data_IF_678643509891
#
_entry.id   IF_678643509891
#
_cell.length_a   1.000
_cell.length_b   1.000
_cell.length_c   1.000
_cell.angle_alpha   90.00
_cell.angle_beta   90.00
_cell.angle_gamma   90.00
#
_symmetry.space_group_name_H-M   'P 1'
#
loop_
_entity.id
_entity.type
_entity.pdbx_description
1 polymer ?
#
# COMPACT_ATOMS: atom_id res chain seq x y z
N UNK A 1 2.68 -6.59 28.91
CA UNK A 1 3.31 -6.61 28.30
C UNK A 1 2.58 -6.10 27.23
N UNK A 2 1.39 -6.04 26.57
CA UNK A 2 0.72 -5.61 26.21
C UNK A 2 -1.17 -5.08 26.68
N UNK A 3 -1.18 -5.05 27.56
CA UNK A 3 -2.49 -4.72 28.61
C UNK A 3 -2.99 -3.54 28.42
N UNK A 4 -2.48 -2.80 28.25
CA UNK A 4 -3.85 -1.69 27.44
C UNK A 4 -4.05 -1.72 26.21
N UNK A 5 -4.31 -2.91 25.32
CA UNK A 5 -4.74 -3.34 24.23
C UNK A 5 -5.79 -4.07 24.18
N UNK A 6 -6.72 -3.90 24.26
CA UNK A 6 -7.77 -5.00 24.75
C UNK A 6 -9.03 -4.71 23.40
N UNK A 7 -9.15 -5.88 22.51
CA UNK A 7 -10.46 -5.77 21.76
C UNK A 7 -11.22 -7.51 22.12
N UNK A 8 -12.42 -7.15 22.16
CA UNK A 8 -13.50 -8.06 22.86
C UNK A 8 -13.19 -9.36 22.23
N UNK A 9 -12.70 -10.29 23.31
CA UNK A 9 -12.99 -11.74 22.74
C UNK A 9 -11.63 -11.83 22.16
N UNK A 10 -10.76 -11.52 21.87
CA UNK A 10 -9.25 -11.64 20.97
C UNK A 10 -8.08 -11.39 22.00
N UNK A 11 -7.16 -12.46 21.98
CA UNK A 11 -6.16 -12.01 22.47
C UNK A 11 -4.91 -11.25 21.80
N UNK A 12 -3.92 -10.28 22.22
CA UNK A 12 -2.77 -9.93 21.66
C UNK A 12 -1.88 -10.55 21.51
N UNK A 13 -1.06 -11.51 21.02
CA UNK A 13 -0.27 -12.21 20.80
C UNK A 13 1.35 -11.31 20.32
N UNK A 14 1.49 -10.95 19.77
CA UNK A 14 2.71 -9.61 19.45
C UNK A 14 2.61 -8.47 18.18
N UNK A 15 3.33 -7.63 18.26
CA UNK A 15 3.14 -6.49 17.31
C UNK A 15 4.34 -7.08 16.52
N UNK A 16 3.35 -6.58 15.21
CA UNK A 16 3.76 -7.24 13.38
C UNK A 16 4.15 -6.06 12.53
N UNK A 17 3.89 -4.84 12.96
CA UNK A 17 3.75 -3.48 12.36
C UNK A 17 3.72 -1.98 13.17
N UNK A 18 4.42 -1.19 12.50
CA UNK A 18 4.19 -0.02 12.98
C UNK A 18 3.75 1.48 11.83
N UNK A 19 2.60 1.87 12.02
CA UNK A 19 2.12 2.91 11.18
C UNK A 19 2.39 4.65 11.72
N UNK A 20 1.66 5.09 10.69
CA UNK A 20 2.13 6.60 11.26
C UNK A 20 1.43 7.43 12.52
N UNK A 21 -0.12 6.22 12.99
CA UNK A 21 -0.68 6.86 14.21
C UNK A 21 -0.49 5.95 15.31
N UNK A 22 0.19 4.77 15.11
CA UNK A 22 0.17 3.84 15.76
C UNK A 22 0.41 2.34 15.55
N UNK A 23 0.22 1.28 16.24
CA UNK A 23 0.86 -0.08 15.41
C UNK A 23 -0.15 -1.28 15.45
N UNK A 24 0.37 -2.51 14.59
CA UNK A 24 -0.24 -3.06 13.72
C UNK A 24 -0.02 -4.54 14.95
N UNK A 25 -0.73 -5.39 15.41
CA UNK A 25 -0.84 -6.71 16.46
C UNK A 25 -1.40 -7.85 15.56
N UNK A 26 -0.64 -8.65 15.80
CA UNK A 26 -1.37 -10.29 15.45
C UNK A 26 -2.36 -10.60 16.77
N UNK A 27 -3.13 -10.98 16.69
CA UNK A 27 -4.48 -11.49 17.39
C UNK A 27 -4.86 -12.72 17.36
N UNK A 28 -5.07 -13.01 18.03
CA UNK A 28 -5.85 -14.61 18.05
C UNK A 28 -6.88 -14.69 19.13
N UNK A 29 -8.20 -15.82 18.68
CA UNK A 29 -9.45 -16.39 19.30
C UNK A 29 -8.72 -17.98 19.11
N UNK A 30 -9.83 -18.42 19.95
CA UNK A 30 -9.84 -19.34 20.45
C UNK A 30 -11.43 -20.19 20.16
N UNK A 31 -12.11 -20.62 19.03
CA UNK A 31 -13.26 -20.74 18.74
C UNK A 31 -14.02 -22.32 19.62
N UNK A 32 -15.11 -22.21 19.71
CA UNK A 32 -15.68 -23.26 20.37
C UNK A 32 -15.21 -24.95 20.03
N UNK A 33 -14.87 -24.84 19.04
CA UNK A 33 -14.60 -26.11 18.68
C UNK A 33 -12.83 -26.62 18.86
N UNK A 34 -12.05 -25.79 19.30
CA UNK A 34 -10.85 -26.02 19.45
C UNK A 34 -9.43 -25.06 18.62
N UNK A 35 -10.20 -25.13 17.19
CA UNK A 35 -9.65 -24.19 16.34
C UNK A 35 -9.11 -22.59 16.62
N UNK A 36 -7.70 -21.89 16.31
CA UNK A 36 -7.71 -20.82 16.80
C UNK A 36 -7.84 -20.21 15.18
N UNK A 37 -8.57 -18.73 15.79
CA UNK A 37 -8.22 -17.81 14.41
C UNK A 37 -7.53 -16.90 14.87
N UNK A 38 -7.01 -16.33 13.50
CA UNK A 38 -6.00 -15.33 13.59
C UNK A 38 -6.06 -14.16 12.82
N UNK A 39 -6.19 -12.79 12.94
CA UNK A 39 -6.81 -11.83 12.88
C UNK A 39 -5.30 -10.70 12.44
N UNK A 40 -5.66 -9.49 12.00
CA UNK A 40 -4.86 -8.16 12.56
C UNK A 40 -5.46 -7.26 13.23
N UNK A 41 -4.88 -6.48 14.38
CA UNK A 41 -5.46 -5.60 14.74
C UNK A 41 -4.55 -4.18 14.76
N UNK A 42 -5.05 -3.26 13.68
CA UNK A 42 -4.16 -2.02 13.88
C UNK A 42 -5.24 -0.95 14.94
N UNK A 43 -4.02 -0.76 15.76
CA UNK A 43 -4.70 0.57 16.47
C UNK A 43 -3.91 1.66 16.44
N UNK A 44 -4.77 2.95 15.99
CA UNK A 44 -4.57 4.09 15.84
C UNK A 44 -4.54 5.24 17.36
N UNK A 45 -4.35 6.05 17.11
CA UNK A 45 -4.22 6.86 18.68
C UNK A 45 -4.20 8.39 18.38
N UNK A 46 -5.34 8.90 18.56
CA UNK A 46 -5.41 10.59 18.47
C UNK A 46 -6.06 11.27 19.76
N UNK A 47 -4.92 12.11 19.96
CA UNK A 47 -3.56 12.41 19.35
C UNK A 47 -2.89 11.72 19.82
N UNK A 48 -1.67 11.49 18.71
CA UNK A 48 -0.76 10.53 19.05
C UNK A 48 0.66 10.60 19.76
N UNK A 49 0.61 11.68 20.52
CA UNK A 49 0.96 12.39 22.04
C UNK A 49 0.39 13.37 22.69
N UNK A 50 0.56 13.24 23.73
CA UNK A 50 0.37 14.88 24.95
C UNK A 50 1.31 15.83 24.63
N UNK A 51 1.71 16.13 23.67
CA UNK A 51 2.76 17.31 23.25
C UNK A 51 1.91 18.21 22.15
N UNK A 52 0.62 17.33 21.22
CA UNK A 52 -0.03 18.35 20.62
C UNK A 52 -1.09 18.71 21.55
N UNK A 53 -1.86 18.06 22.39
CA UNK A 53 -2.83 18.75 23.37
C UNK A 53 -2.41 19.77 24.17
N UNK A 54 -1.15 19.61 24.52
CA UNK A 54 -0.07 21.09 25.42
C UNK A 54 0.04 22.30 24.27
N UNK A 55 0.34 22.24 23.29
CA UNK A 55 0.26 22.80 22.17
C UNK A 55 -1.00 23.80 22.02
N UNK A 56 -2.02 23.33 21.60
CA UNK A 56 -3.16 23.79 21.33
C UNK A 56 -3.97 24.76 22.95
N UNK A 57 -3.09 24.41 23.94
CA UNK A 57 -3.88 24.68 25.36
C UNK A 57 -2.60 25.94 25.33
N UNK A 58 -1.52 25.77 24.72
CA UNK A 58 -0.69 26.94 24.95
C UNK A 58 -1.07 28.31 23.44
N UNK A 59 -2.09 27.68 22.83
CA UNK A 59 -2.86 28.56 22.08
C UNK A 59 -3.89 28.79 22.22
N UNK A 60 -4.09 28.86 23.67
CA UNK A 60 -5.45 29.31 24.36
C UNK A 60 -6.77 28.77 23.92
N UNK A 61 -6.98 27.47 23.07
CA UNK A 61 -7.76 26.83 22.69
C UNK A 61 -8.58 25.80 24.07
N UNK A 62 -9.91 26.25 24.31
CA UNK A 62 -10.45 25.50 25.09
C UNK A 62 -10.58 23.80 25.46
N UNK A 63 -10.55 22.90 26.46
CA UNK A 63 -10.62 21.53 26.61
C UNK A 63 -11.88 21.24 25.27
N UNK A 64 -12.92 22.01 25.12
CA UNK A 64 -14.05 21.25 24.58
C UNK A 64 -13.39 21.88 23.15
N UNK A 65 -13.44 22.70 22.72
CA UNK A 65 -12.53 23.05 21.24
C UNK A 65 -11.61 21.79 20.87
N UNK A 66 -10.71 21.54 21.46
CA UNK A 66 -9.62 20.20 21.86
C UNK A 66 -10.33 19.07 21.70
N UNK A 67 -11.45 18.62 22.78
CA UNK A 67 -11.59 17.64 22.43
C UNK A 67 -12.84 17.43 21.09
N UNK A 68 -13.33 18.48 20.26
CA UNK A 68 -14.35 18.34 19.40
C UNK A 68 -13.33 18.31 18.06
N UNK A 69 -12.16 18.76 18.34
CA UNK A 69 -10.97 18.67 16.89
C UNK A 69 -10.58 17.47 16.73
N UNK A 70 -10.37 16.68 18.16
CA UNK A 70 -9.68 15.44 17.87
C UNK A 70 -11.12 14.32 17.89
N UNK A 71 -12.00 14.77 18.21
CA UNK A 71 -13.35 13.64 17.49
C UNK A 71 -14.13 14.21 15.83
N UNK A 72 -13.32 14.83 15.13
CA UNK A 72 -13.71 15.02 14.21
C UNK A 72 -12.13 14.44 13.33
N UNK A 73 -11.49 14.10 13.81
CA UNK A 73 -10.32 13.45 13.21
C UNK A 73 -10.24 11.80 13.44
N UNK A 74 -10.92 11.86 14.69
CA UNK A 74 -11.71 10.59 14.41
C UNK A 74 -12.46 9.69 14.06
N UNK A 75 -13.30 10.43 13.31
CA UNK A 75 -14.54 10.53 12.58
C UNK A 75 -13.72 10.46 11.33
N UNK A 76 -12.82 10.80 10.95
CA UNK A 76 -12.11 10.71 9.68
C UNK A 76 -11.26 9.73 9.58
N UNK A 77 -11.06 8.86 10.31
CA UNK A 77 -10.13 7.46 10.93
C UNK A 77 -11.40 6.57 10.51
N UNK A 78 -12.11 7.18 11.05
CA UNK A 78 -13.51 6.08 11.04
C UNK A 78 -13.96 5.85 9.94
N UNK A 79 -14.22 6.70 8.85
CA UNK A 79 -14.56 6.99 7.62
C UNK A 79 -14.17 6.34 6.58
N UNK A 80 -12.99 6.41 6.87
CA UNK A 80 -11.79 5.58 5.89
C UNK A 80 -11.89 4.18 6.02
N UNK A 81 -12.42 3.43 6.92
CA UNK A 81 -12.20 2.25 7.65
C UNK A 81 -14.31 1.88 7.25
N UNK A 82 -14.53 2.62 6.91
CA UNK A 82 -16.39 2.04 6.59
C UNK A 82 -15.72 2.21 4.73
N UNK A 83 -14.94 3.19 4.31
CA UNK A 83 -15.12 2.97 2.91
C UNK A 83 -13.96 1.95 2.53
N UNK A 84 -13.58 1.48 3.48
CA UNK A 84 -12.58 -0.08 3.33
C UNK A 84 -13.59 -1.22 3.29
N UNK A 85 -14.52 -0.91 4.34
CA UNK A 85 -15.77 -2.08 4.41
C UNK A 85 -16.72 -2.00 3.34
N UNK A 86 -16.61 -0.92 2.45
CA UNK A 86 -17.11 -1.31 0.81
C UNK A 86 -16.72 -2.17 0.03
N UNK A 87 -15.35 -2.28 -0.07
CA UNK A 87 -14.24 -2.55 -1.03
C UNK A 87 -14.25 -4.21 -0.38
N UNK A 88 -14.80 -4.45 0.74
CA UNK A 88 -14.97 -6.06 1.21
C UNK A 88 -15.63 -6.95 0.45
N UNK A 89 -14.68 -8.02 -0.05
CA UNK A 89 -15.05 -9.05 -0.75
C UNK A 89 -14.46 -8.79 -2.01
N UNK A 90 -13.82 -7.69 -2.61
CA UNK A 90 -13.00 -7.49 -3.46
C UNK A 90 -11.65 -8.22 -3.04
N UNK A 91 -11.15 -9.38 -4.04
CA UNK A 91 -9.50 -10.36 -3.84
C UNK A 91 -8.83 -9.26 -3.38
N UNK A 92 -8.52 -8.52 -3.96
CA UNK A 92 -7.09 -7.80 -4.10
C UNK A 92 -7.15 -6.52 -3.18
N UNK A 93 -8.32 -6.37 -2.04
CA UNK A 93 -8.32 -5.52 -1.24
C UNK A 93 -7.91 -6.10 -0.10
N UNK A 94 -7.51 -5.85 1.21
CA UNK A 94 -7.44 -6.44 2.36
C UNK A 94 -9.02 -5.48 2.96
N UNK A 95 -9.27 -7.07 3.07
CA UNK A 95 -10.69 -7.29 4.19
C UNK A 95 -10.53 -6.74 5.47
N UNK A 96 -11.33 -5.78 6.05
CA UNK A 96 -11.65 -5.01 7.30
C UNK A 96 -12.91 -5.89 7.78
N UNK A 97 -12.66 -5.99 8.80
CA UNK A 97 -14.04 -6.99 9.39
C UNK A 97 -14.89 -5.70 11.13
N UNK A 98 -13.77 -5.43 11.71
CA UNK A 98 -14.63 -4.50 13.08
C UNK A 98 -13.94 -3.18 13.39
N UNK A 99 -14.82 -2.29 14.10
CA UNK A 99 -13.72 -1.65 14.66
C UNK A 99 -14.61 -0.86 15.23
N UNK A 100 -13.43 -0.48 16.37
CA UNK A 100 -13.91 0.08 18.02
C UNK A 100 -12.99 1.15 18.30
N UNK A 101 -14.08 1.90 18.73
CA UNK A 101 -13.14 3.62 19.53
C UNK A 101 -13.48 3.72 20.92
N UNK A 102 -12.45 3.68 21.39
CA UNK A 102 -12.36 3.90 23.20
C UNK A 102 -11.94 5.68 23.78
N UNK A 103 -12.85 6.48 23.76
CA UNK A 103 -12.26 7.89 24.33
C UNK A 103 -11.01 7.49 26.03
N UNK A 104 -10.37 8.37 25.86
CA UNK A 104 -8.84 8.41 26.30
C UNK A 104 -9.72 8.85 28.35
N UNK A 105 -9.09 8.45 29.08
CA UNK A 105 -9.99 8.40 30.71
C UNK A 105 -9.82 10.14 30.88
N UNK A 106 -8.84 10.99 29.96
CA UNK A 106 -9.12 12.13 30.38
C UNK A 106 -10.22 12.93 29.59
N UNK A 107 -10.90 12.14 28.44
CA UNK A 107 -11.72 12.94 27.67
C UNK A 107 -11.44 13.46 26.81
N UNK A 108 -10.16 13.46 25.71
CA UNK A 108 -9.85 14.01 25.27
C UNK A 108 -9.06 13.27 24.28
N UNK A 109 -8.84 13.01 23.18
CA UNK A 109 -8.79 12.10 22.57
C UNK A 109 -9.49 10.33 22.54
N UNK A 110 -9.07 9.55 21.33
CA UNK A 110 -9.72 8.24 20.85
C UNK A 110 -8.51 7.33 20.60
N UNK A 111 -8.64 6.30 20.92
CA UNK A 111 -7.88 4.91 20.78
C UNK A 111 -8.70 3.97 19.51
N UNK A 112 -8.68 3.74 18.21
CA UNK A 112 -9.26 3.86 17.35
C UNK A 112 -8.80 1.84 16.89
N UNK A 113 -9.48 0.58 17.00
CA UNK A 113 -9.18 -0.43 17.14
C UNK A 113 -9.78 -1.15 15.91
N UNK A 114 -8.85 -0.99 14.42
CA UNK A 114 -9.24 -2.11 13.63
C UNK A 114 -9.12 -3.50 13.05
N UNK A 115 -9.90 -4.45 13.02
CA UNK A 115 -9.82 -5.77 13.00
C UNK A 115 -9.84 -6.30 11.40
N UNK A 116 -8.39 -6.59 11.20
CA UNK A 116 -8.67 -7.10 9.59
C UNK A 116 -8.05 -8.69 9.18
N UNK A 117 -7.88 -9.00 7.98
CA UNK A 117 -7.39 -9.99 7.86
C UNK A 117 -5.88 -10.20 8.41
N UNK A 118 -5.40 -11.24 8.45
CA UNK A 118 -3.69 -11.40 8.92
C UNK A 118 -2.53 -11.72 7.79
N UNK A 119 -2.03 -10.35 7.43
CA UNK A 119 -1.53 -10.57 5.92
C UNK A 119 0.05 -10.38 5.95
N UNK A 120 0.74 -10.95 5.00
CA UNK A 120 2.38 -10.55 5.22
C UNK A 120 2.91 -9.20 4.42
N UNK A 121 3.48 -8.36 4.88
CA UNK A 121 4.08 -7.41 4.37
C UNK A 121 4.42 -7.45 2.93
N UNK A 122 4.56 -6.93 1.89
CA UNK A 122 5.08 -7.51 0.30
C UNK A 122 6.59 -7.46 0.48
N UNK A 123 7.39 -6.69 1.41
CA UNK A 123 8.96 -6.55 1.57
C UNK A 123 9.00 -7.86 2.27
N UNK A 124 8.72 -8.78 2.91
CA UNK A 124 8.81 -9.81 3.52
C UNK A 124 8.86 -11.16 2.84
N UNK A 125 7.86 -10.82 1.44
CA UNK A 125 7.48 -11.75 0.23
C UNK A 125 8.99 -11.93 -0.66
N UNK A 126 9.28 -10.88 -0.85
CA UNK A 126 10.02 -10.16 -2.13
C UNK A 126 11.11 -11.38 -2.17
N UNK A 127 11.32 -12.00 -3.44
CA UNK A 127 12.80 -12.44 -3.72
C UNK A 127 13.87 -11.26 -3.65
N UNK A 128 14.72 -11.40 -3.19
CA UNK A 128 16.07 -10.62 -3.98
C UNK A 128 16.06 -10.50 -4.85
N UNK A 129 15.75 -11.13 -5.86
CA UNK A 129 16.06 -11.11 -7.32
C UNK A 129 14.65 -11.29 -8.21
N UNK A 130 15.09 -10.60 -9.32
CA UNK A 130 14.33 -9.70 -10.25
C UNK A 130 13.44 -11.04 -10.78
N UNK A 131 11.82 -11.11 -10.54
CA UNK A 131 11.28 -12.00 -11.63
C UNK A 131 9.87 -10.98 -11.72
N UNK A 132 9.83 -11.28 -13.42
CA UNK A 132 9.22 -10.34 -13.97
C UNK A 132 8.04 -10.90 -13.67
N UNK A 133 7.38 -12.27 -13.66
CA UNK A 133 6.29 -12.86 -12.99
C UNK A 133 5.62 -12.50 -12.17
N UNK A 134 6.50 -11.96 -11.07
CA UNK A 134 5.63 -11.35 -9.46
C UNK A 134 5.75 -9.90 -10.04
N UNK A 135 6.01 -9.28 -10.96
CA UNK A 135 5.87 -7.71 -11.22
C UNK A 135 4.50 -7.68 -11.67
N UNK A 136 4.60 -8.61 -13.11
CA UNK A 136 3.00 -8.93 -13.27
C UNK A 136 2.04 -9.43 -12.35
N UNK A 137 2.12 -10.08 -11.78
CA UNK A 137 1.06 -10.51 -11.05
C UNK A 137 0.59 -9.35 -9.80
N UNK A 138 1.85 -8.68 -9.41
CA UNK A 138 1.58 -7.21 -8.86
C UNK A 138 0.72 -6.70 -9.48
N UNK A 139 1.36 -6.01 -10.58
CA UNK A 139 0.44 -5.03 -11.62
C UNK A 139 -1.38 -5.32 -11.39
N UNK A 140 -1.29 -6.38 -12.37
CA UNK A 140 -2.82 -6.84 -12.49
C UNK A 140 -3.61 -7.32 -10.81
N UNK A 141 -3.15 -7.55 -9.80
CA UNK A 141 -3.59 -7.69 -8.42
C UNK A 141 -4.35 -5.95 -8.14
N UNK A 142 -2.98 -5.19 -8.49
CA UNK A 142 -3.44 -3.93 -7.70
C UNK A 142 -4.42 -2.92 -9.25
N UNK A 143 -4.48 -3.49 -10.08
CA UNK A 143 -5.42 -2.79 -11.45
C UNK A 143 -7.08 -3.47 -10.92
N UNK A 144 -7.12 -4.95 -10.55
CA UNK A 144 -7.83 -5.07 -10.08
C UNK A 144 -8.60 -4.35 -8.73
N UNK A 145 -7.65 -4.05 -8.14
CA UNK A 145 -8.07 -3.95 -6.45
C UNK A 145 -8.43 -1.94 -6.91
N UNK A 146 -7.81 -1.17 -7.87
CA UNK A 146 -8.14 0.19 -8.59
C UNK A 146 -9.27 0.11 -9.19
N UNK A 147 -9.97 -0.64 -10.10
CA UNK A 147 -11.12 -0.79 -10.32
C UNK A 147 -12.52 -1.03 -9.26
N UNK A 148 -12.45 -1.99 -8.16
CA UNK A 148 -12.94 -1.99 -7.21
C UNK A 148 -12.95 -0.30 -6.64
N UNK A 149 -12.01 0.12 -6.34
CA UNK A 149 -12.31 1.51 -5.91
C UNK A 149 -12.65 2.94 -6.73
N UNK A 150 -12.88 2.36 -8.61
CA UNK A 150 -12.99 3.48 -9.23
C UNK A 150 -14.85 3.28 -9.14
N UNK A 151 -15.06 2.05 -8.87
CA UNK A 151 -16.29 1.82 -9.15
C UNK A 151 -16.99 2.42 -7.87
N UNK A 152 -16.72 2.25 -6.78
CA UNK A 152 -16.81 2.90 -5.54
C UNK A 152 -16.64 4.79 -5.61
N UNK A 153 -16.12 5.06 -7.03
CA UNK A 153 -15.38 6.20 -6.58
C UNK A 153 -14.44 6.81 -5.34
N UNK A 154 -14.27 6.14 -4.70
CA UNK A 154 -12.77 5.83 -3.81
C UNK A 154 -11.55 6.04 -4.78
N UNK A 155 -10.45 7.21 -4.78
CA UNK A 155 -9.17 7.06 -5.18
C UNK A 155 -8.31 6.85 -3.74
N UNK A 156 -7.54 6.15 -3.25
CA UNK A 156 -6.27 5.49 -2.43
C UNK A 156 -5.27 6.46 -2.03
N UNK A 157 -4.52 7.26 -3.27
CA UNK A 157 -3.90 8.58 -2.58
C UNK A 157 -2.76 8.01 -2.05
N UNK A 158 -2.17 6.30 -1.50
CA UNK A 158 -1.10 6.23 -0.76
C UNK A 158 -0.61 4.79 -1.03
N UNK A 159 -0.60 4.47 -2.49
CA UNK A 159 0.23 3.03 -2.82
C UNK A 159 1.18 3.25 -2.85
N UNK A 160 2.10 2.48 -2.26
CA UNK A 160 3.56 2.33 -2.02
C UNK A 160 3.44 0.65 -1.42
N UNK A 161 4.93 0.10 -1.36
CA UNK A 161 5.17 -1.16 -1.21
C UNK A 161 4.54 -1.20 0.35
N UNK A 162 4.65 -0.51 1.62
CA UNK A 162 4.15 -1.14 2.83
C UNK A 162 2.76 -0.66 2.48
N UNK A 163 2.06 -0.28 1.98
CA UNK A 163 0.59 -0.56 1.58
C UNK A 163 -0.21 -1.65 1.17
N UNK A 164 1.18 -2.47 0.73
CA UNK A 164 0.62 -4.03 -0.30
C UNK A 164 1.00 -5.31 0.50
N UNK A 165 -0.02 -5.66 0.72
CA UNK A 165 0.24 -6.98 1.67
C UNK A 165 -0.26 -8.43 0.93
N UNK A 166 0.53 -9.49 1.39
CA UNK A 166 0.24 -10.62 0.81
C UNK A 166 -0.23 -11.62 1.73
N UNK A 167 -1.03 -12.21 0.69
CA UNK A 167 -2.13 -13.73 1.97
C UNK A 167 -0.63 -14.83 1.48
N UNK A 168 -1.78 -15.95 2.77
CA UNK A 168 -0.56 -17.26 2.32
C UNK A 168 -0.86 -17.84 0.95
N UNK A 169 -1.72 -17.11 -0.10
CA UNK A 169 -2.06 -17.97 -1.04
C UNK A 169 -1.50 -17.27 -2.24
N UNK A 170 -0.27 -16.60 -1.91
CA UNK A 170 0.58 -15.24 -2.63
C UNK A 170 -0.52 -14.37 -3.50
N UNK A 171 -1.51 -13.80 -2.55
CA UNK A 171 -2.34 -13.00 -3.50
C UNK A 171 -2.09 -11.83 -3.08
N UNK A 172 -1.79 -10.83 -4.14
CA UNK A 172 -1.31 -9.27 -3.42
C UNK A 172 -2.99 -8.51 -3.34
N UNK A 173 -2.58 -7.65 -2.37
CA UNK A 173 -4.17 -6.96 -1.62
C UNK A 173 -3.56 -5.53 -1.13
N UNK A 174 -3.93 -4.52 -1.63
CA UNK A 174 -4.18 -2.84 -1.41
C UNK A 174 -4.65 -2.98 -0.34
N UNK A 175 -3.97 -2.25 0.99
CA UNK A 175 -4.72 -1.69 2.40
C UNK A 175 -4.30 -0.52 2.36
N UNK A 176 -4.61 0.17 3.76
CA UNK A 176 -3.90 1.36 4.02
C UNK A 176 -4.74 2.67 3.35
N UNK A 177 -6.07 2.82 3.00
CA UNK A 177 -6.64 3.85 2.07
C UNK A 177 -6.37 4.86 2.78
N UNK A 178 -5.64 5.97 2.01
CA UNK A 178 -5.06 7.16 2.54
C UNK A 178 -5.75 8.12 2.15
N UNK A 179 -7.00 8.45 2.69
CA UNK A 179 -7.96 9.06 2.58
C UNK A 179 -7.83 10.27 4.49
N UNK A 180 -7.16 10.08 5.30
CA UNK A 180 -6.99 10.26 6.22
C UNK A 180 -5.84 12.14 5.87
N UNK A 181 -4.99 11.19 4.89
CA UNK A 181 -4.46 12.43 4.69
C UNK A 181 -4.38 13.34 3.95
N UNK A 182 -5.84 13.44 3.78
CA UNK A 182 -6.42 15.04 3.33
C UNK A 182 -6.65 15.60 3.93
N UNK A 183 -6.49 15.78 4.97
CA UNK A 183 -6.29 16.85 6.57
C UNK A 183 -5.69 16.79 6.85
N UNK A 184 -4.52 16.06 6.87
CA UNK A 184 -3.24 16.63 7.10
C UNK A 184 -2.53 17.50 6.64
N UNK A 185 -3.13 19.14 6.52
CA UNK A 185 -2.45 20.22 5.81
C UNK A 185 -1.29 20.57 6.65
N UNK A 186 -1.09 20.21 7.92
CA UNK A 186 0.07 20.46 8.91
C UNK A 186 1.34 19.15 9.20
N UNK A 187 0.87 18.30 8.74
CA UNK A 187 2.26 17.43 9.87
C UNK A 187 3.23 17.64 8.86
N UNK A 188 4.14 18.28 9.47
CA UNK A 188 5.49 18.31 9.32
C UNK A 188 6.20 16.61 9.73
N UNK A 189 5.84 15.73 9.72
CA UNK A 189 6.04 14.34 9.62
C UNK A 189 7.04 13.72 8.53
N UNK A 190 8.08 13.14 8.28
CA UNK A 190 8.57 12.49 7.20
C UNK A 190 7.60 11.90 5.64
N UNK A 191 7.69 13.32 5.23
CA UNK A 191 7.27 13.06 4.11
C UNK A 191 8.02 12.42 3.17
N UNK A 192 9.43 12.40 3.03
CA UNK A 192 10.52 12.09 2.28
C UNK A 192 10.09 10.38 1.78
N UNK A 193 9.26 9.26 2.09
CA UNK A 193 9.63 7.90 1.97
C UNK A 193 7.83 7.99 0.94
N UNK A 194 7.21 8.52 1.26
CA UNK A 194 5.60 8.77 0.61
C UNK A 194 5.68 9.44 -0.43
N UNK A 195 6.15 10.43 -0.85
CA UNK A 195 6.76 11.52 -1.79
C UNK A 195 7.64 10.22 -3.38
N UNK A 196 8.23 9.36 -2.68
CA UNK A 196 8.95 8.73 -3.20
C UNK A 196 8.00 7.85 -4.45
N UNK A 197 6.59 8.13 -4.17
CA UNK A 197 5.40 6.85 -4.94
C UNK A 197 4.55 7.77 -5.64
N UNK A 198 4.25 9.24 -5.02
CA UNK A 198 3.13 10.46 -5.17
C UNK A 198 3.54 10.76 -6.67
N UNK A 199 2.34 11.04 -7.32
CA UNK A 199 1.87 12.13 -8.70
C UNK A 199 2.42 13.31 -8.70
N UNK A 200 2.92 13.60 -9.72
CA UNK A 200 3.59 14.95 -9.36
C UNK A 200 2.19 16.49 -9.40
N UNK A 201 0.97 15.52 -9.99
CA UNK A 201 -0.37 16.37 -9.98
C UNK A 201 -0.30 16.62 -8.16
N UNK A 202 0.24 15.37 -7.44
CA UNK A 202 -0.46 15.22 -6.30
C UNK A 202 0.22 16.54 -5.28
N UNK A 203 1.60 16.22 -5.58
CA UNK A 203 2.72 16.99 -4.91
C UNK A 203 2.82 18.14 -5.26
N UNK A 204 2.36 18.73 -6.55
CA UNK A 204 2.00 20.38 -6.72
C UNK A 204 1.13 20.84 -6.25
N UNK A 205 0.03 20.27 -5.36
CA UNK A 205 -1.59 20.11 -5.18
C UNK A 205 -2.21 20.78 -6.37
N UNK A 206 -2.37 19.89 -7.58
CA UNK A 206 -3.00 20.03 -8.73
C UNK A 206 -4.38 19.85 -8.34
N UNK A 207 -5.50 19.57 -9.21
CA UNK A 207 -6.68 18.75 -9.42
C UNK A 207 -6.45 17.32 -9.67
N UNK A 208 -6.45 16.43 -8.65
CA UNK A 208 -6.46 14.94 -9.23
C UNK A 208 -7.08 13.78 -9.56
N UNK A 209 -7.37 12.95 -9.95
CA UNK A 209 -8.07 11.73 -9.93
C UNK A 209 -7.45 10.47 -9.64
N UNK A 210 -8.28 9.13 -10.23
CA UNK A 210 -7.81 8.17 -10.58
C UNK A 210 -6.56 8.08 -11.00
N UNK A 211 -5.93 8.69 -12.21
CA UNK A 211 -4.74 8.78 -12.65
C UNK A 211 -3.37 8.50 -11.51
N UNK A 212 -3.63 9.53 -10.88
CA UNK A 212 -2.96 9.44 -9.64
C UNK A 212 -2.16 8.08 -8.84
N UNK A 213 -3.48 7.75 -8.79
CA UNK A 213 -2.48 5.41 -8.33
C UNK A 213 -2.40 5.10 -9.41
N UNK A 214 -2.93 5.09 -10.64
CA UNK A 214 -2.11 4.70 -11.81
C UNK A 214 -0.57 4.62 -11.62
N UNK A 215 -0.69 6.41 -11.42
CA UNK A 215 1.10 6.65 -11.36
C UNK A 215 1.55 5.82 -10.37
N UNK A 216 1.07 5.89 -9.49
CA UNK A 216 1.50 5.36 -7.99
C UNK A 216 1.85 3.91 -8.03
N UNK A 217 0.85 3.02 -8.96
CA UNK A 217 1.31 1.81 -8.98
C UNK A 217 2.31 1.57 -9.96
N UNK A 218 2.27 2.52 -11.59
CA UNK A 218 3.54 2.48 -12.09
C UNK A 218 4.90 2.72 -11.47
N UNK A 219 4.96 3.45 -10.43
CA UNK A 219 5.87 3.54 -9.75
C UNK A 219 6.59 2.31 -8.63
N UNK A 220 5.60 1.39 -8.48
CA UNK A 220 5.96 0.46 -7.54
C UNK A 220 6.54 -0.72 -8.85
N UNK A 221 5.80 -1.01 -9.64
CA UNK A 221 6.43 -1.88 -10.45
C UNK A 221 7.80 -1.14 -10.95
N UNK A 222 8.22 0.07 -11.39
CA UNK A 222 9.14 0.59 -11.62
C UNK A 222 10.34 0.09 -10.83
N UNK A 223 9.74 0.38 -9.03
CA UNK A 223 11.14 0.06 -8.08
C UNK A 223 11.23 -1.56 -8.33
N UNK A 224 10.19 -2.13 -8.31
CA UNK A 224 10.22 -3.84 -8.47
C UNK A 224 11.67 -3.75 -9.50
N UNK A 225 11.43 -3.85 -10.65
CA UNK A 225 12.40 -3.56 -11.74
C UNK A 225 13.06 -3.15 -11.73
N UNK A 226 13.63 -1.69 -10.66
CA UNK A 226 15.03 -1.16 -10.68
C UNK A 226 15.47 -1.54 -9.41
N UNK A 227 15.81 -3.07 -9.53
CA UNK A 227 16.45 -3.24 -7.86
C UNK A 227 16.13 -2.73 -6.81
N UNK A 228 14.67 -2.10 -6.63
CA UNK A 228 14.38 -1.96 -5.09
C UNK A 228 14.77 -0.29 -5.17
N UNK A 229 14.89 0.58 -6.17
CA UNK A 229 15.55 1.61 -6.20
C UNK A 229 14.49 2.70 -6.92
N UNK A 230 14.44 3.83 -6.11
CA UNK A 230 13.79 4.86 -7.24
C UNK A 230 14.57 5.68 -8.23
N UNK A 231 13.56 6.38 -9.51
CA UNK A 231 14.38 6.85 -10.01
C UNK A 231 15.41 8.07 -9.81
N UNK A 232 16.82 8.22 -10.60
CA UNK A 232 17.69 8.61 -10.49
C UNK A 232 18.54 8.58 -9.28
N UNK A 233 18.01 7.57 -8.55
CA UNK A 233 19.04 7.27 -7.36
C UNK A 233 20.30 6.11 -7.52
N UNK A 234 21.04 6.51 -6.79
CA UNK A 234 22.24 5.58 -6.86
C UNK A 234 21.68 3.94 -7.21
N UNK A 235 22.09 2.98 -7.90
CA UNK A 235 22.02 1.66 -7.61
C UNK A 235 22.64 0.97 -6.57
N UNK A 236 21.56 -0.08 -5.31
CA UNK A 236 22.71 -0.67 -4.76
C UNK A 236 23.90 -1.12 -5.56
N UNK A 237 25.32 -1.20 -4.15
CA UNK A 237 25.01 -1.26 -2.77
C UNK A 237 24.81 0.35 -2.68
N UNK A 238 25.21 1.54 -3.77
CA UNK A 238 25.58 2.77 -2.67
C UNK A 238 24.34 3.03 -2.37
N UNK A 239 24.41 3.89 -0.71
CA UNK A 239 23.29 4.36 0.01
C UNK A 239 22.99 6.04 -0.36
N UNK A 240 21.68 6.31 -1.18
CA UNK A 240 21.83 7.83 -1.49
C UNK A 240 21.26 9.17 -0.31
N UNK A 241 22.25 9.50 -0.36
CA UNK A 241 22.20 10.93 0.74
C UNK A 241 20.76 11.35 0.45
N UNK A 242 20.33 12.16 1.79
CA UNK A 242 19.03 12.98 1.97
C UNK A 242 19.36 14.52 0.44
N UNK A 243 20.43 14.98 0.12
CA UNK A 243 20.62 15.52 -1.17
C UNK A 243 19.85 14.92 -2.16
N UNK A 244 20.59 13.84 -2.63
CA UNK A 244 20.07 13.00 -3.88
C UNK A 244 19.23 12.50 -3.57
N UNK A 245 18.64 12.12 -2.90
CA UNK A 245 17.10 11.64 -2.75
C UNK A 245 15.90 13.31 -3.06
N UNK A 246 16.25 14.35 -2.46
CA UNK A 246 15.76 15.52 -2.72
C UNK A 246 15.86 15.79 -4.27
N UNK A 247 17.11 15.89 -4.25
CA UNK A 247 17.26 15.76 -6.27
C UNK A 247 16.37 15.19 -7.14
N UNK A 248 16.38 13.93 -6.56
CA UNK A 248 15.66 12.92 -7.59
C UNK A 248 14.27 13.36 -7.52
N UNK A 249 13.84 13.77 -6.37
CA UNK A 249 12.22 13.83 -5.87
C UNK A 249 12.09 15.59 -7.40
N UNK A 250 12.84 16.33 -6.88
CA UNK A 250 12.86 17.56 -7.67
C UNK A 250 12.99 17.56 -9.36
N UNK A 251 13.94 16.23 -9.98
CA UNK A 251 13.52 15.61 -11.44
C UNK A 251 12.80 15.53 -12.07
N UNK A 252 11.80 14.40 -10.77
CA UNK A 252 10.54 13.76 -11.30
C UNK A 252 9.22 14.72 -11.16
N UNK A 253 9.36 15.36 -10.20
CA UNK A 253 8.02 16.62 -10.26
C UNK A 253 8.72 17.89 -10.82
N UNK A 254 9.26 17.50 -11.43
CA UNK A 254 9.61 18.72 -12.98
C UNK A 254 9.39 18.30 -14.45
N UNK A 255 9.10 16.82 -14.22
CA UNK A 255 8.34 16.42 -15.22
C UNK A 255 9.78 15.55 -16.45
N UNK A 256 11.23 15.52 -15.77
CA UNK A 256 12.44 15.04 -16.68
C UNK A 256 11.91 13.82 -16.74
N UNK A 257 12.38 13.14 -18.14
CA UNK A 257 12.16 11.59 -18.15
C UNK A 257 12.42 10.55 -17.38
N UNK A 258 12.13 9.33 -16.92
CA UNK A 258 12.49 8.81 -16.15
C UNK A 258 13.32 8.00 -16.58
N UNK A 259 14.51 6.90 -16.22
CA UNK A 259 15.65 6.34 -16.98
C UNK A 259 14.44 5.09 -16.93
N UNK A 260 15.22 4.24 -17.94
CA UNK A 260 14.21 2.63 -18.20
C UNK A 260 15.02 2.04 -16.75
N UNK A 261 14.22 1.72 -15.91
CA UNK A 261 14.53 0.66 -15.22
C UNK A 261 15.50 -0.94 -15.51
N UNK A 262 16.44 -1.45 -15.08
CA UNK A 262 17.64 -2.10 -14.83
C UNK A 262 17.07 -3.25 -15.65
N UNK A 263 16.11 -3.88 -15.12
CA UNK A 263 15.31 -5.25 -15.17
C UNK A 263 13.71 -4.98 -16.54
N UNK A 264 13.20 -6.25 -16.86
CA UNK A 264 11.82 -6.45 -17.27
C UNK A 264 12.03 -6.53 -18.88
N UNK A 265 11.23 -7.11 -19.43
CA UNK A 265 11.55 -7.22 -20.94
C UNK A 265 11.08 -5.66 -21.60
N UNK A 266 11.40 -5.50 -22.68
CA UNK A 266 10.78 -3.92 -23.20
C UNK A 266 8.83 -3.82 -23.58
N UNK A 267 8.46 -4.77 -23.43
CA UNK A 267 7.18 -4.22 -23.22
C UNK A 267 6.39 -3.72 -22.08
N UNK A 268 7.66 -4.38 -21.03
CA UNK A 268 6.89 -4.62 -19.81
C UNK A 268 7.25 -2.96 -19.23
N UNK A 269 8.39 -2.63 -19.89
CA UNK A 269 9.45 -1.26 -19.16
C UNK A 269 8.33 -0.11 -20.04
N UNK A 270 7.93 -0.38 -21.48
CA UNK A 270 7.05 0.32 -22.32
C UNK A 270 5.55 0.52 -20.81
N UNK A 271 4.80 -0.66 -20.17
CA UNK A 271 3.75 -0.15 -20.11
C UNK A 271 3.48 0.68 -18.67
N UNK A 272 4.98 0.47 -17.96
CA UNK A 272 5.42 0.94 -16.95
C UNK A 272 5.80 2.58 -17.06
N UNK A 273 6.84 3.05 -17.94
CA UNK A 273 6.99 4.39 -18.81
C UNK A 273 5.27 4.69 -18.86
N UNK A 274 4.24 4.60 -19.66
CA UNK A 274 3.21 5.08 -19.78
C UNK A 274 2.85 5.21 -18.63
N UNK A 275 2.77 4.40 -17.50
CA UNK A 275 1.44 4.35 -16.36
C UNK A 275 2.36 6.25 -15.35
N UNK A 276 3.64 5.51 -15.69
CA UNK A 276 4.69 6.75 -15.17
C UNK A 276 4.82 8.08 -15.78
N UNK A 277 4.47 8.33 -16.77
CA UNK A 277 4.06 9.58 -17.76
C UNK A 277 3.68 10.94 -16.72
N UNK A 278 4.49 11.76 -17.00
CA UNK A 278 4.42 13.53 -16.05
C UNK A 278 2.46 13.64 -16.10
N UNK A 279 2.55 13.78 -17.46
CA UNK A 279 1.18 14.15 -17.58
C UNK A 279 -0.14 13.17 -17.03
N UNK A 280 -1.06 13.27 -17.07
CA UNK A 280 -1.88 12.71 -16.43
C UNK A 280 -2.86 12.06 -17.61
N UNK A 281 -3.08 12.76 -18.26
CA UNK A 281 -4.13 12.71 -19.75
C UNK A 281 -2.68 11.30 -20.91
N UNK A 282 -1.75 11.48 -20.50
CA UNK A 282 -0.52 10.38 -21.27
C UNK A 282 -0.29 9.31 -20.78
N UNK A 283 -0.91 9.34 -19.69
CA UNK A 283 -0.96 7.65 -19.33
C UNK A 283 -2.20 6.65 -19.53
N UNK A 284 -2.27 5.50 -19.10
CA UNK A 284 -3.60 5.06 -19.11
C UNK A 284 -4.99 5.73 -18.16
N UNK A 285 -6.01 6.15 -19.10
CA UNK A 285 -6.95 6.18 -18.71
C UNK A 285 -7.82 5.98 -17.54
N UNK A 286 -8.04 4.49 -17.51
CA UNK A 286 -8.38 3.71 -16.55
C UNK A 286 -7.36 2.65 -15.83
N UNK A 287 -7.69 2.42 -14.92
CA UNK A 287 -7.14 0.69 -14.33
C UNK A 287 -7.52 -0.27 -14.89
N UNK A 288 -8.47 -0.23 -16.02
CA UNK A 288 -8.76 -1.56 -16.84
C UNK A 288 -7.72 -1.21 -18.00
N UNK A 289 -7.66 -0.28 -18.16
CA UNK A 289 -6.47 -0.51 -19.71
C UNK A 289 -5.48 -0.62 -19.05
N UNK A 290 -4.46 -0.40 -18.04
CA UNK A 290 -3.63 -0.49 -17.75
C UNK A 290 -3.49 -2.46 -17.27
N UNK A 291 -4.35 -2.61 -16.92
CA UNK A 291 -4.48 -4.12 -16.96
C UNK A 291 -4.55 -4.94 -17.74
N UNK A 292 -5.33 -4.50 -19.19
CA UNK A 292 -5.43 -4.98 -20.47
C UNK A 292 -3.90 -4.92 -20.58
N UNK A 293 -3.48 -4.02 -20.68
CA UNK A 293 -2.40 -3.98 -20.92
C UNK A 293 -0.82 -5.18 -20.83
N UNK A 294 -0.85 -5.43 -19.34
CA UNK A 294 -0.29 -6.56 -18.37
C UNK A 294 -0.81 -8.00 -18.72
N UNK A 295 -2.12 -8.04 -19.34
CA UNK A 295 -2.66 -9.35 -19.28
C UNK A 295 -1.95 -9.36 -20.88
N UNK A 296 -2.38 -8.54 -21.25
CA UNK A 296 -2.06 -9.15 -22.94
C UNK A 296 -0.55 -9.49 -22.93
N UNK A 297 0.71 -8.80 -22.33
CA UNK A 297 1.93 -9.62 -21.84
C UNK A 297 2.30 -11.04 -20.86
N UNK A 298 1.53 -11.08 -20.07
CA UNK A 298 1.57 -12.03 -19.38
C UNK A 298 0.59 -13.65 -19.89
N UNK A 299 -0.12 -13.47 -21.22
CA UNK A 299 -0.26 -14.04 -21.88
C UNK A 299 0.21 -14.22 -22.75
N UNK A 300 0.80 -13.69 -23.37
CA UNK A 300 1.82 -13.92 -24.45
C UNK A 300 2.88 -14.49 -23.94
N UNK A 301 3.86 -14.49 -23.01
CA UNK A 301 4.61 -14.86 -22.01
C UNK A 301 4.28 -16.54 -21.74
N UNK A 302 3.45 -16.70 -21.43
CA UNK A 302 2.79 -18.07 -21.17
C UNK A 302 2.54 -18.93 -21.96
N UNK A 303 2.25 -18.35 -23.15
CA UNK A 303 1.98 -19.06 -24.35
C UNK A 303 3.25 -19.13 -24.85
N UNK A 304 4.16 -18.49 -24.84
CA UNK A 304 5.54 -18.55 -25.36
C UNK A 304 6.11 -19.36 -24.81
N UNK A 305 6.48 -19.54 -22.86
CA UNK A 305 6.96 -20.62 -22.47
C UNK A 305 6.01 -22.06 -22.62
N UNK A 306 4.95 -22.23 -22.81
CA UNK A 306 4.54 -23.68 -22.83
C UNK A 306 5.10 -23.60 -24.41
N UNK A 307 4.90 -23.07 -25.26
CA UNK A 307 5.60 -23.99 -26.77
C UNK A 307 6.98 -23.90 -26.81
N UNK A 308 8.07 -23.41 -25.81
CA UNK A 308 9.32 -23.84 -25.78
C UNK A 308 9.44 -25.12 -24.83
N UNK A 309 8.58 -25.80 -23.97
CA UNK A 309 7.97 -26.86 -23.15
C UNK A 309 7.98 -27.98 -24.32
N UNK A 310 7.18 -27.73 -24.85
CA UNK A 310 6.30 -28.83 -25.77
C UNK A 310 6.99 -28.56 -26.80
N UNK A 311 8.39 -28.13 -27.29
CA UNK A 311 9.39 -27.83 -28.37
C UNK A 311 10.27 -28.93 -27.83
N UNK A 312 10.81 -28.59 -26.45
CA UNK A 312 12.09 -29.05 -25.82
C UNK A 312 11.57 -30.27 -25.38
N UNK A 313 10.29 -31.41 -25.51
CA UNK A 313 9.50 -32.15 -25.24
C UNK A 313 10.27 -32.30 -23.37
N UNK A 314 9.92 -30.96 -22.98
CA UNK A 314 10.01 -31.07 -21.82
C UNK A 314 8.97 -31.63 -20.48
N UNK A 315 9.08 -32.35 -19.29
CA UNK A 315 7.63 -32.52 -18.75
C UNK A 315 7.03 -31.17 -18.29
N UNK A 316 5.72 -30.64 -18.09
CA UNK A 316 5.19 -29.75 -17.49
C UNK A 316 4.97 -29.80 -16.29
N UNK A 317 5.82 -30.58 -15.60
CA UNK A 317 6.16 -30.37 -14.34
C UNK A 317 6.69 -28.42 -13.59
N UNK A 318 7.90 -28.58 -14.57
CA UNK A 318 8.63 -27.32 -15.03
C UNK A 318 7.84 -26.34 -14.82
N UNK A 319 6.62 -26.03 -15.34
CA UNK A 319 5.27 -24.93 -15.48
C UNK A 319 4.79 -24.72 -14.07
N UNK A 320 4.71 -25.62 -13.18
CA UNK A 320 4.32 -25.60 -11.98
C UNK A 320 5.17 -25.02 -11.03
N UNK A 321 6.66 -25.32 -10.95
CA UNK A 321 7.68 -24.56 -10.03
C UNK A 321 7.64 -23.26 -10.59
N UNK A 322 7.60 -22.47 -11.26
CA UNK A 322 7.29 -20.94 -11.30
C UNK A 322 5.95 -20.52 -11.04
N UNK A 323 5.40 -21.42 -10.94
CA UNK A 323 3.96 -20.80 -10.55
C UNK A 323 3.47 -20.92 -9.05
N UNK A 324 4.45 -21.88 -8.60
CA UNK A 324 4.50 -22.02 -7.10
C UNK A 324 4.20 -20.57 -6.04
N UNK A 325 3.22 -20.39 -5.30
CA UNK A 325 3.12 -19.14 -5.01
C UNK A 325 4.32 -19.11 -3.88
N UNK A 326 4.94 -17.87 -3.51
CA UNK A 326 6.09 -17.15 -3.11
C UNK A 326 6.14 -17.45 -2.16
N UNK A 327 5.20 -17.88 -0.95
CA UNK A 327 5.56 -18.25 0.26
C UNK A 327 6.17 -20.17 0.26
N UNK A 328 6.71 -20.67 -0.71
CA UNK A 328 6.64 -22.15 -1.25
C UNK A 328 8.00 -22.07 -1.11
N UNK A 329 8.94 -21.25 -1.65
CA UNK A 329 10.39 -21.02 -2.44
C UNK A 329 11.22 -20.62 -1.49
N UNK A 330 10.93 -21.40 -0.01
CA UNK A 330 12.06 -20.85 1.03
C UNK A 330 12.60 -22.29 1.76
#
# INVERSE_FOLDING_TARGET
MYENIRFPGWEVVRKIGEGSFGGVYEIHRTLPDGRVEKAALKKLTVPKDNSEIRELYSQSFSKENITAHYKDQMRELVNEYTLTQELNGCRNVVACHDVQCVQHADGIGWDIYIRMELLKPLKHVLSADYQEMAVLKLGLSLCNALLACQEHHIVHRDIKPENILVSDRGEFKLGDFGIAKVSEKTATGTMTGTMGYMAPEVANRWHYGAQADIYSLGMVLYWMMNNKTMPFLPLPPQIPSASQKQQALNRRFSGEQLPEPQNGSRELKEIVAKACAYAPEDRYHSALEMRNALEALSSSKQAWTKAILEELALPEDILHESNRPIAQRA
#
